data_IF_442607492622
#
_entry.id   IF_442607492622
#
_cell.length_a   1.000
_cell.length_b   1.000
_cell.length_c   1.000
_cell.angle_alpha   90.00
_cell.angle_beta   90.00
_cell.angle_gamma   90.00
#
_symmetry.space_group_name_H-M   'P 1'
#
loop_
_entity.id
_entity.type
_entity.pdbx_description
1 polymer ?
#
# COMPACT_ATOMS: atom_id res chain seq x y z
N UNK A 1 21.90 8.59 -11.01
CA UNK A 1 20.08 9.20 -10.97
C UNK A 1 20.47 10.46 -11.30
N UNK A 2 19.86 11.38 -12.80
CA UNK A 2 19.79 12.43 -12.52
C UNK A 2 18.93 13.31 -11.26
N UNK A 3 19.07 14.03 -11.05
CA UNK A 3 18.29 15.34 -9.75
C UNK A 3 17.74 15.69 -10.36
N UNK A 4 16.27 15.49 -9.86
CA UNK A 4 14.81 15.60 -10.51
C UNK A 4 14.10 15.65 -9.75
N UNK A 5 12.84 16.61 -9.65
CA UNK A 5 11.80 16.47 -8.88
C UNK A 5 10.34 15.34 -9.74
N UNK A 6 9.84 14.96 -8.86
CA UNK A 6 8.73 13.49 -9.50
C UNK A 6 7.46 14.71 -8.54
N UNK A 7 6.26 14.42 -9.04
CA UNK A 7 5.42 15.11 -9.26
C UNK A 7 4.39 14.83 -9.45
N UNK A 8 3.34 13.92 -8.40
CA UNK A 8 2.14 13.34 -8.98
C UNK A 8 0.91 14.10 -9.23
N UNK A 9 0.68 13.91 -10.67
CA UNK A 9 -0.39 14.64 -11.21
C UNK A 9 -1.91 13.95 -11.30
N UNK A 10 -1.84 13.13 -10.82
CA UNK A 10 -3.14 12.60 -10.75
C UNK A 10 -3.33 11.00 -10.58
N UNK A 11 -4.36 10.36 -10.01
CA UNK A 11 -4.68 9.08 -9.52
C UNK A 11 -5.81 8.55 -9.42
N UNK A 12 -5.87 7.28 -9.45
CA UNK A 12 -6.57 5.99 -9.71
C UNK A 12 -6.90 5.18 -9.01
N UNK A 13 -7.89 4.55 -8.35
CA UNK A 13 -7.91 3.49 -7.39
C UNK A 13 -9.35 2.35 -8.03
N UNK A 14 -8.37 1.38 -8.15
CA UNK A 14 -9.62 0.44 -8.59
C UNK A 14 -10.02 -0.59 -7.14
N UNK A 15 -11.11 -1.04 -6.53
CA UNK A 15 -11.31 -2.05 -5.50
C UNK A 15 -11.74 -3.08 -6.50
N UNK A 16 -10.93 -3.74 -6.03
CA UNK A 16 -11.18 -5.57 -6.61
C UNK A 16 -11.29 -5.42 -8.38
N UNK A 17 -11.76 -5.54 -8.84
CA UNK A 17 -11.73 -5.66 -10.17
C UNK A 17 -11.08 -4.49 -11.47
N UNK A 18 -10.38 -5.08 -12.58
CA UNK A 18 -9.74 -3.37 -12.91
C UNK A 18 -10.91 -3.22 -14.03
N UNK A 19 -12.36 -3.70 -14.04
CA UNK A 19 -13.49 -2.93 -15.29
C UNK A 19 -13.55 -1.48 -14.78
N UNK A 20 -13.38 -1.06 -15.54
CA UNK A 20 -12.98 0.58 -16.20
C UNK A 20 -14.20 1.11 -15.78
N UNK A 21 -15.36 0.61 -15.42
CA UNK A 21 -16.63 0.69 -14.71
C UNK A 21 -16.54 1.02 -13.34
N UNK A 22 -15.13 0.27 -13.05
CA UNK A 22 -15.49 -0.19 -11.11
C UNK A 22 -14.29 1.65 -11.19
N UNK A 23 -13.60 2.32 -11.97
CA UNK A 23 -12.60 2.97 -11.82
C UNK A 23 -13.27 3.81 -10.80
N UNK A 24 -12.57 4.70 -9.72
CA UNK A 24 -13.12 5.75 -8.69
C UNK A 24 -12.17 6.80 -9.17
N UNK A 25 -11.32 7.63 -10.26
CA UNK A 25 -10.83 8.61 -10.99
C UNK A 25 -11.37 9.80 -10.66
N UNK A 26 -12.92 9.82 -10.78
CA UNK A 26 -14.11 11.24 -10.77
C UNK A 26 -13.84 11.36 -9.46
N UNK A 27 -13.83 10.19 -8.58
CA UNK A 27 -14.33 10.44 -7.19
C UNK A 27 -13.11 10.44 -5.63
N UNK A 28 -11.87 9.84 -6.40
CA UNK A 28 -10.74 9.85 -5.66
C UNK A 28 -10.29 10.88 -5.48
N UNK A 29 -9.92 11.48 -3.89
CA UNK A 29 -9.75 12.90 -3.83
C UNK A 29 -8.14 12.31 -3.00
N UNK A 30 -7.85 11.29 -2.02
CA UNK A 30 -6.48 11.30 -1.84
C UNK A 30 -6.44 9.54 -1.80
N UNK A 31 -5.23 8.77 -2.14
CA UNK A 31 -5.26 7.68 -1.42
C UNK A 31 -3.89 7.89 -1.04
N UNK A 32 -3.62 7.16 0.93
CA UNK A 32 -2.29 7.15 0.85
C UNK A 32 -1.92 5.48 1.28
N UNK A 33 -0.68 5.52 0.52
CA UNK A 33 -0.18 4.37 0.67
C UNK A 33 0.28 3.62 1.77
N UNK A 34 0.68 2.40 2.47
CA UNK A 34 1.20 2.07 3.32
C UNK A 34 2.59 2.71 3.81
N UNK A 35 2.67 3.03 4.87
CA UNK A 35 4.08 3.67 5.65
C UNK A 35 4.88 2.16 6.01
N UNK A 36 5.75 2.09 5.25
CA UNK A 36 6.90 1.14 5.70
C UNK A 36 7.81 1.77 6.55
N UNK A 37 7.46 1.11 8.07
CA UNK A 37 8.41 1.39 8.81
C UNK A 37 8.97 0.06 9.80
N UNK A 38 9.94 0.22 10.39
CA UNK A 38 10.11 -1.25 11.43
C UNK A 38 10.18 -0.99 12.80
N UNK A 39 9.59 -1.84 13.56
CA UNK A 39 9.58 -2.31 15.09
C UNK A 39 11.33 -2.38 15.51
N UNK A 40 11.29 -1.09 16.74
CA UNK A 40 12.61 -1.56 17.36
C UNK A 40 12.29 -1.72 18.37
N UNK A 41 13.16 -2.50 19.37
CA UNK A 41 12.98 -3.27 20.78
C UNK A 41 14.30 -2.37 21.20
N UNK A 42 14.65 -1.90 22.46
CA UNK A 42 15.91 -1.26 22.88
C UNK A 42 16.39 -2.82 23.70
N UNK A 43 17.67 -2.93 23.12
CA UNK A 43 18.48 -3.68 24.13
C UNK A 43 19.54 -3.22 25.10
N UNK A 44 19.55 -3.43 26.05
CA UNK A 44 21.06 -2.85 27.18
C UNK A 44 21.49 -3.79 27.67
N UNK A 45 22.63 -4.25 27.22
CA UNK A 45 23.39 -5.43 27.90
C UNK A 45 24.04 -4.92 29.07
N UNK A 46 24.12 -5.85 29.90
CA UNK A 46 25.00 -5.79 31.31
C UNK A 46 26.24 -5.01 31.72
N UNK A 47 27.12 -5.06 30.76
CA UNK A 47 27.99 -4.98 30.56
C UNK A 47 28.36 -3.58 29.41
N UNK A 48 27.55 -3.22 29.16
CA UNK A 48 27.33 -2.34 27.93
C UNK A 48 27.42 -0.73 28.31
N UNK A 49 27.76 0.15 28.61
CA UNK A 49 27.31 1.58 28.82
C UNK A 49 26.46 2.21 28.39
N UNK A 50 26.04 1.42 26.91
CA UNK A 50 25.07 2.52 25.98
C UNK A 50 23.40 1.44 25.95
N UNK A 51 22.66 0.95 25.68
CA UNK A 51 21.24 1.27 24.84
C UNK A 51 21.60 1.20 23.21
N UNK A 52 21.19 -0.02 22.72
CA UNK A 52 21.05 -0.25 21.28
C UNK A 52 19.97 -0.63 20.77
N UNK A 53 19.62 -0.20 19.87
CA UNK A 53 17.55 -0.59 18.87
C UNK A 53 17.93 -1.76 18.32
N UNK A 54 17.35 -2.80 18.23
CA UNK A 54 17.41 -4.01 17.51
C UNK A 54 16.08 -3.92 16.71
N UNK A 55 16.16 -4.27 15.46
CA UNK A 55 14.61 -4.18 14.73
C UNK A 55 14.20 -5.88 14.97
N UNK A 56 12.99 -5.72 14.72
CA UNK A 56 12.04 -6.89 15.58
C UNK A 56 11.46 -7.49 14.33
N UNK A 57 10.41 -6.49 13.79
CA UNK A 57 9.51 -6.75 12.57
C UNK A 57 8.83 -5.62 11.82
N UNK A 58 8.57 -5.78 10.86
CA UNK A 58 8.20 -4.06 9.70
C UNK A 58 6.57 -4.45 10.99
N UNK A 59 6.59 -3.39 10.81
CA UNK A 59 4.84 -2.32 10.94
C UNK A 59 3.66 -3.22 10.44
N UNK A 60 2.89 -3.29 10.58
CA UNK A 60 1.14 -3.96 10.05
C UNK A 60 1.15 -2.54 8.85
N UNK A 61 0.71 -3.14 7.54
CA UNK A 61 0.75 -2.37 6.43
C UNK A 61 -0.87 -1.95 6.40
N UNK A 62 -1.04 -0.65 6.46
CA UNK A 62 -2.95 0.16 6.25
C UNK A 62 -2.40 0.75 5.21
N UNK A 63 -3.72 0.99 4.11
CA UNK A 63 -3.63 2.11 3.16
C UNK A 63 -5.38 2.99 3.88
N UNK A 64 -5.11 3.97 3.26
CA UNK A 64 -6.22 4.56 3.88
C UNK A 64 -6.38 5.71 2.06
N UNK A 65 -7.65 5.77 2.17
CA UNK A 65 -7.84 6.92 0.99
C UNK A 65 -9.47 7.61 1.42
N UNK A 66 -9.58 8.08 0.38
CA UNK A 66 -10.73 9.17 0.59
C UNK A 66 -11.85 9.44 -0.95
N UNK A 67 -12.99 8.96 -0.97
CA UNK A 67 -13.92 8.93 -2.16
C UNK A 67 -14.72 10.38 -1.60
N UNK A 68 -15.49 11.09 -3.10
CA UNK A 68 -16.36 12.03 -2.65
C UNK A 68 -17.30 11.59 -3.65
N UNK A 69 -18.61 11.89 -2.56
CA UNK A 69 -20.08 11.61 -2.13
C UNK A 69 -20.19 9.89 -2.43
N UNK A 70 -21.34 9.66 -2.64
CA UNK A 70 -21.28 7.96 -2.40
C UNK A 70 -21.27 7.03 -3.54
N UNK A 71 -20.36 6.00 -2.90
CA UNK A 71 -19.88 5.05 -4.07
C UNK A 71 -20.54 3.55 -3.38
N UNK A 72 -21.50 3.30 -3.13
CA UNK A 72 -22.16 1.95 -3.09
C UNK A 72 -21.59 0.47 -3.36
N UNK A 73 -20.47 0.16 -4.56
CA UNK A 73 -20.22 -0.35 -4.27
C UNK A 73 -18.71 -0.86 -3.80
N UNK A 74 -17.82 0.73 -3.17
CA UNK A 74 -16.84 0.36 -2.18
C UNK A 74 -17.33 0.34 -0.86
N UNK A 75 -18.80 0.89 -0.27
CA UNK A 75 -19.42 0.40 0.82
C UNK A 75 -19.73 -0.71 1.02
N UNK A 76 -20.21 -1.72 0.04
CA UNK A 76 -20.94 -2.80 0.41
C UNK A 76 -19.14 -3.85 0.16
N UNK A 77 -18.70 -3.53 0.02
CA UNK A 77 -16.72 -4.46 0.70
C UNK A 77 -16.77 -4.67 1.63
N UNK A 78 -17.41 -3.83 3.08
CA UNK A 78 -17.15 -3.59 4.34
C UNK A 78 -17.76 -5.07 4.95
N UNK A 79 -17.27 -5.64 5.87
CA UNK A 79 -17.73 -6.96 6.32
C UNK A 79 -18.49 -7.81 5.28
N UNK A 80 -17.76 -7.96 4.13
CA UNK A 80 -17.72 -9.41 3.42
C UNK A 80 -16.42 -10.04 4.07
N UNK A 81 -15.81 -10.01 4.86
CA UNK A 81 -14.62 -10.14 5.60
C UNK A 81 -13.91 -11.52 5.58
N UNK A 82 -14.74 -12.46 5.98
CA UNK A 82 -13.80 -13.61 6.44
C UNK A 82 -13.59 -14.31 5.55
N UNK A 83 -14.18 -14.38 4.01
CA UNK A 83 -14.06 -15.44 3.42
C UNK A 83 -13.21 -15.00 1.77
N UNK A 84 -13.18 -13.63 1.55
CA UNK A 84 -12.47 -13.17 0.41
C UNK A 84 -11.55 -11.82 0.58
N UNK A 85 -10.10 -12.24 0.60
CA UNK A 85 -9.46 -11.07 0.34
C UNK A 85 -9.55 -10.01 -0.98
N UNK A 86 -9.43 -9.06 -1.05
CA UNK A 86 -9.44 -8.61 -2.33
C UNK A 86 -8.28 -7.80 -3.23
N UNK A 87 -8.11 -7.61 -4.51
CA UNK A 87 -6.98 -6.55 -4.93
C UNK A 87 -7.62 -5.51 -4.72
N UNK A 88 -6.52 -4.72 -4.95
CA UNK A 88 -6.87 -3.55 -4.84
C UNK A 88 -5.49 -2.62 -5.81
N UNK A 89 -6.04 -1.87 -6.43
CA UNK A 89 -4.61 -1.68 -7.61
C UNK A 89 -4.72 0.38 -7.57
N UNK A 90 -3.34 0.89 -7.16
CA UNK A 90 -3.57 2.09 -7.25
C UNK A 90 -2.82 2.90 -8.37
N UNK A 91 -2.73 3.84 -9.54
CA UNK A 91 -2.14 4.04 -10.39
C UNK A 91 -2.42 5.73 -10.39
N UNK A 92 -0.79 6.16 -10.43
CA UNK A 92 -0.54 7.63 -10.46
C UNK A 92 0.05 8.12 -11.64
N UNK A 93 -0.09 8.79 -11.94
CA UNK A 93 0.28 9.45 -13.43
C UNK A 93 1.66 10.76 -12.08
N UNK A 94 2.53 10.02 -12.37
CA UNK A 94 3.99 10.82 -11.89
C UNK A 94 4.36 12.07 -13.16
N UNK A 95 4.96 12.91 -13.38
CA UNK A 95 6.25 14.24 -13.94
C UNK A 95 6.90 13.71 -13.30
N UNK A 96 8.11 13.81 -14.09
CA UNK A 96 9.54 14.73 -13.96
C UNK A 96 9.61 16.25 -14.58
N UNK A 97 9.84 17.22 -13.36
CA UNK A 97 9.64 18.45 -13.88
C UNK A 97 10.63 18.94 -14.47
N UNK A 98 11.88 17.89 -14.64
CA UNK A 98 13.05 18.51 -15.38
C UNK A 98 13.24 18.20 -16.63
N UNK A 99 12.51 16.75 -17.24
CA UNK A 99 12.61 15.65 -18.14
C UNK A 99 11.07 16.55 -18.64
N UNK A 100 9.76 16.76 -18.07
CA UNK A 100 8.76 16.23 -18.60
C UNK A 100 8.28 15.72 -18.93
N UNK A 101 8.65 14.04 -18.93
CA UNK A 101 8.70 12.57 -18.86
C UNK A 101 7.68 12.21 -17.73
N UNK A 102 6.34 11.39 -18.52
CA UNK A 102 5.44 11.14 -17.57
C UNK A 102 5.49 9.93 -17.44
N UNK A 103 5.12 9.37 -15.93
CA UNK A 103 5.93 7.69 -15.33
C UNK A 103 4.17 7.30 -14.96
N UNK A 104 4.64 6.13 -14.84
CA UNK A 104 3.41 5.59 -13.94
C UNK A 104 3.69 4.99 -12.54
N UNK A 105 3.13 5.40 -11.53
CA UNK A 105 3.77 4.76 -10.41
C UNK A 105 1.95 3.91 -10.03
N UNK A 106 2.70 2.66 -9.56
CA UNK A 106 1.50 1.36 -9.49
C UNK A 106 1.84 0.71 -8.18
N UNK A 107 0.74 0.78 -7.44
CA UNK A 107 1.11 0.02 -6.46
C UNK A 107 -0.66 -0.87 -6.50
N UNK A 108 -0.01 -2.04 -6.06
CA UNK A 108 -1.11 -3.49 -6.00
C UNK A 108 -1.00 -3.77 -4.39
N UNK A 109 -2.17 -4.45 -3.99
CA UNK A 109 -2.31 -4.35 -2.49
C UNK A 109 -3.46 -5.12 -2.37
N UNK A 110 -2.96 -6.80 -1.38
CA UNK A 110 -4.17 -7.60 -1.14
C UNK A 110 -5.06 -7.38 0.18
N UNK A 111 -5.89 -7.01 0.36
CA UNK A 111 -6.28 -6.48 1.68
C UNK A 111 -8.19 -7.13 2.04
N UNK A 112 -8.43 -6.27 2.90
CA UNK A 112 -9.82 -6.11 3.31
C UNK A 112 -9.93 -4.34 3.86
N UNK A 113 -11.46 -4.19 2.87
CA UNK A 113 -11.59 -2.96 3.28
C UNK A 113 -12.22 -3.29 5.23
N UNK A 114 -11.65 -2.58 6.00
CA UNK A 114 -11.46 -2.97 7.35
C UNK A 114 -12.40 -1.85 8.24
N UNK A 115 -12.56 -0.32 7.37
CA UNK A 115 -13.11 0.75 7.91
C UNK A 115 -14.02 1.66 6.87
N UNK A 116 -15.28 1.99 7.17
CA UNK A 116 -15.81 3.43 6.12
C UNK A 116 -16.15 4.41 7.33
N UNK A 117 -15.71 5.38 7.03
CA UNK A 117 -15.91 6.47 8.03
C UNK A 117 -16.78 7.70 6.81
N UNK A 118 -18.22 7.28 7.37
CA UNK A 118 -18.77 8.49 6.26
C UNK A 118 -19.10 9.78 7.46
N UNK A 119 -18.53 11.26 6.27
CA UNK A 119 -18.87 12.22 6.70
C UNK A 119 -20.86 12.83 6.91
N UNK A 120 -20.56 13.43 8.19
CA UNK A 120 -22.23 13.97 8.63
C UNK A 120 -22.74 14.43 7.04
N UNK A 121 -24.33 14.46 7.11
CA UNK A 121 -25.35 14.57 6.21
C UNK A 121 -25.25 15.78 6.30
N UNK A 122 -24.80 16.60 5.24
CA UNK A 122 -25.44 18.13 4.76
C UNK A 122 -26.12 18.17 3.91
N UNK A 123 -27.10 19.30 3.97
CA UNK A 123 -27.63 19.47 2.19
C UNK A 123 -26.47 20.54 1.18
N UNK A 124 -26.10 20.12 0.66
CA UNK A 124 -24.92 21.21 -0.71
C UNK A 124 -23.95 20.75 0.00
N UNK A 125 -23.04 20.14 0.67
CA UNK A 125 -22.04 19.65 0.60
C UNK A 125 -21.78 18.54 -0.07
N UNK A 126 -20.58 19.22 -1.14
CA UNK A 126 -19.48 17.32 -1.19
C UNK A 126 -19.19 16.51 -0.11
N UNK A 127 -19.82 15.60 -0.11
CA UNK A 127 -19.37 14.27 1.40
C UNK A 127 -18.32 13.96 0.62
N UNK A 128 -17.31 13.29 1.34
CA UNK A 128 -16.07 12.62 1.47
C UNK A 128 -16.43 11.75 2.68
N UNK A 129 -15.77 10.44 1.92
CA UNK A 129 -15.99 9.25 3.05
C UNK A 129 -14.44 9.47 3.28
N UNK A 130 -13.74 8.67 4.12
CA UNK A 130 -12.89 8.14 4.52
C UNK A 130 -13.05 6.00 4.55
N UNK A 131 -12.14 5.78 3.68
CA UNK A 131 -12.04 4.36 4.19
C UNK A 131 -10.49 3.88 4.23
N UNK A 132 -10.57 2.57 4.97
CA UNK A 132 -9.02 1.90 5.39
C UNK A 132 -8.94 0.43 4.61
N UNK A 133 -7.73 0.40 4.17
CA UNK A 133 -7.69 -1.06 3.78
C UNK A 133 -7.22 -1.86 4.66
N UNK A 134 -7.27 -3.05 5.44
CA UNK A 134 -6.44 -3.67 6.66
C UNK A 134 -6.72 -5.21 5.89
N UNK A 135 -5.43 -6.07 7.05
CA UNK A 135 -4.87 -7.19 6.76
C UNK A 135 -4.53 -7.59 5.59
N UNK A 136 -3.46 -6.68 5.38
CA UNK A 136 -2.86 -6.52 4.11
C UNK A 136 -1.59 -7.30 3.61
N UNK A 137 -1.71 -8.67 3.06
CA UNK A 137 -0.83 -9.55 2.63
C UNK A 137 -0.25 -9.97 1.69
N UNK A 138 -0.50 -8.78 0.83
CA UNK A 138 0.73 -8.74 -0.45
C UNK A 138 0.54 -7.14 -0.89
N UNK A 139 1.81 -7.11 -1.05
CA UNK A 139 1.81 -5.05 -1.23
C UNK A 139 3.04 -5.19 -2.20
N UNK A 140 2.79 -4.53 -3.11
CA UNK A 140 4.03 -4.00 -4.47
C UNK A 140 3.70 -2.71 -4.60
N UNK A 141 4.91 -1.97 -5.08
CA UNK A 141 5.13 -0.69 -5.49
C UNK A 141 6.22 -0.89 -6.59
N UNK A 142 5.84 0.21 -7.60
CA UNK A 142 6.67 0.29 -8.87
C UNK A 142 6.56 1.97 -9.91
N UNK A 143 7.65 2.21 -9.65
CA UNK A 143 7.71 3.36 -10.21
C UNK A 143 8.27 3.12 -11.99
N UNK A 144 7.32 3.46 -12.57
CA UNK A 144 7.81 3.03 -14.31
C UNK A 144 7.99 1.65 -14.35
N UNK A 145 9.12 1.15 -14.85
CA UNK A 145 9.38 0.03 -14.93
C UNK A 145 10.36 -0.94 -13.87
N UNK A 146 10.80 0.07 -12.56
CA UNK A 146 11.48 0.04 -11.61
C UNK A 146 10.79 -1.00 -10.71
N UNK A 147 10.56 -2.02 -9.68
CA UNK A 147 10.21 -2.68 -8.36
C UNK A 147 10.73 -1.94 -7.45
N UNK A 148 9.90 -0.43 -6.55
CA UNK A 148 10.34 -0.32 -5.34
C UNK A 148 10.49 -1.54 -4.39
N UNK A 149 9.11 -2.23 -3.96
CA UNK A 149 9.14 -2.79 -2.82
C UNK A 149 8.04 -3.80 -3.26
N UNK A 150 8.60 -5.02 -2.85
CA UNK A 150 7.48 -6.04 -3.21
C UNK A 150 7.87 -6.91 -1.65
N UNK A 151 6.21 -7.26 -1.05
CA UNK A 151 6.40 -8.29 -0.24
C UNK A 151 4.77 -8.86 -0.11
N UNK A 152 5.32 -10.41 -0.04
CA UNK A 152 4.06 -11.33 0.66
C UNK A 152 4.47 -11.86 1.19
N UNK A 153 3.13 -12.18 2.55
CA UNK A 153 3.00 -13.10 3.70
C UNK A 153 3.03 -14.76 3.41
N UNK A 154 2.60 -15.09 2.38
CA UNK A 154 1.92 -16.44 2.07
C UNK A 154 3.30 -17.27 1.83
N UNK A 155 4.18 -16.33 0.61
CA UNK A 155 5.33 -16.86 0.20
C UNK A 155 6.34 -16.58 0.58
N UNK A 156 6.73 -16.02 2.16
CA UNK A 156 7.85 -15.55 2.26
C UNK A 156 8.49 -14.93 1.41
N UNK A 157 8.57 -13.78 0.78
CA UNK A 157 8.62 -13.26 -0.39
C UNK A 157 9.11 -11.24 0.27
N UNK A 158 10.29 -10.95 0.23
CA UNK A 158 10.64 -9.52 0.48
C UNK A 158 11.86 -8.69 -0.20
N UNK A 159 11.28 -8.08 -1.27
CA UNK A 159 12.22 -7.57 -2.37
C UNK A 159 11.88 -6.06 -2.01
N UNK A 160 13.28 -5.49 -2.13
CA UNK A 160 13.27 -3.62 -2.09
C UNK A 160 14.29 -3.90 -3.17
N UNK A 161 13.89 -2.72 -4.00
CA UNK A 161 14.84 -2.68 -5.29
C UNK A 161 15.25 -3.68 -5.82
N UNK A 162 14.64 -5.17 -6.17
CA UNK A 162 14.39 -6.03 -6.74
C UNK A 162 15.25 -7.13 -6.08
N UNK A 163 15.97 -7.02 -4.89
CA UNK A 163 16.91 -7.75 -4.19
C UNK A 163 16.30 -8.40 -2.72
N UNK A 164 16.23 -9.58 -3.30
CA UNK A 164 15.12 -10.71 -1.56
C UNK A 164 16.08 -10.55 -0.84
N UNK A 165 15.18 -9.95 0.02
CA UNK A 165 16.11 -9.85 1.83
C UNK A 165 15.46 -10.61 2.39
N UNK A 166 14.54 -11.92 1.83
CA UNK A 166 14.35 -13.30 2.84
C UNK A 166 15.19 -14.42 2.30
N UNK A 167 16.29 -14.20 1.42
CA UNK A 167 16.72 -15.42 0.52
C UNK A 167 17.16 -16.39 2.02
N UNK A 168 17.92 -15.90 2.53
CA UNK A 168 18.96 -16.74 3.72
C UNK A 168 17.92 -17.45 4.62
N UNK A 169 17.02 -16.55 5.19
CA UNK A 169 15.72 -17.43 5.76
C UNK A 169 14.96 -17.38 5.45
N UNK A 170 14.79 -17.98 4.40
CA UNK A 170 13.89 -19.13 3.76
C UNK A 170 14.94 -19.99 3.59
N UNK A 171 16.26 -20.10 3.05
CA UNK A 171 17.19 -21.54 3.09
C UNK A 171 17.27 -22.14 4.44
N UNK A 172 17.47 -21.24 5.70
CA UNK A 172 17.72 -21.65 6.72
C UNK A 172 16.46 -22.44 7.36
N UNK A 173 15.31 -21.37 6.65
CA UNK A 173 13.79 -22.52 7.45
C UNK A 173 13.31 -23.53 6.62
N UNK A 174 14.11 -23.54 5.64
CA UNK A 174 13.55 -24.64 4.66
C UNK A 174 12.07 -24.12 4.07
N UNK A 175 12.42 -23.03 4.41
CA UNK A 175 10.34 -22.44 3.63
C UNK A 175 10.72 -22.75 1.72
N UNK A 176 9.58 -23.07 1.01
CA UNK A 176 9.76 -23.72 -0.05
C UNK A 176 9.65 -22.30 -1.12
N UNK A 177 10.87 -22.19 -1.92
CA UNK A 177 10.78 -21.08 -2.86
C UNK A 177 9.39 -20.98 -3.88
N UNK A 178 8.74 -19.95 -3.75
CA UNK A 178 7.20 -19.88 -4.55
C UNK A 178 7.94 -20.26 -6.24
N UNK A 179 6.84 -21.34 -6.61
CA UNK A 179 6.86 -21.20 -7.62
C UNK A 179 6.95 -19.78 -8.69
#
# INVERSE_FOLDING_TARGET
MANTVYVMESANLFCGDHDPAASNHLVLQEVKLPELAENYVDHAAGGAPFAIEVDTHIARLEVTFNLAGWTPHVMTMIGQSNRQRQIFTAYGLVRDRRSGEAMEAKSVFEGRLGRVNPTSFRKGDLQSHEYSIRGITHYELYLGDDEIYFWDFFISARRVGGEDLNQDMNAILRIPASA
#
